data_IF_266159417872
#
_entry.id   IF_266159417872
#
_cell.length_a   1.000
_cell.length_b   1.000
_cell.length_c   1.000
_cell.angle_alpha   90.00
_cell.angle_beta   90.00
_cell.angle_gamma   90.00
#
_symmetry.space_group_name_H-M   'P 1'
#
loop_
_entity.id
_entity.type
_entity.pdbx_description
1 polymer ?
#
# COMPACT_ATOMS: atom_id res chain seq x y z
N UNK A 1 0.34 13.91 -9.36
CA UNK A 1 0.36 12.78 -9.99
C UNK A 1 1.52 11.41 -8.65
N UNK A 2 0.77 10.46 -8.62
CA UNK A 2 2.20 9.74 -7.27
C UNK A 2 3.19 9.21 -8.65
N UNK A 3 3.11 8.57 -9.45
CA UNK A 3 3.66 7.95 -10.08
C UNK A 3 4.32 9.01 -10.47
N UNK A 4 4.09 10.10 -10.70
CA UNK A 4 5.59 11.21 -11.51
C UNK A 4 6.23 11.12 -10.31
N UNK A 5 6.42 11.37 -9.21
CA UNK A 5 6.75 11.42 -8.46
C UNK A 5 7.62 10.48 -8.04
N UNK A 6 7.32 9.17 -7.70
CA UNK A 6 7.43 7.83 -7.42
C UNK A 6 8.89 7.73 -9.08
N UNK A 7 8.75 7.46 -10.35
CA UNK A 7 9.09 7.64 -11.06
C UNK A 7 10.58 8.45 -11.14
N UNK A 8 10.20 9.72 -10.73
CA UNK A 8 11.55 10.66 -10.58
C UNK A 8 12.37 10.12 -9.94
N UNK A 9 11.93 9.85 -8.03
CA UNK A 9 12.99 9.53 -6.90
C UNK A 9 13.40 7.74 -7.50
N UNK A 10 12.56 7.15 -8.32
CA UNK A 10 13.53 5.47 -8.51
C UNK A 10 14.53 5.63 -9.86
N UNK A 11 14.40 7.20 -10.60
CA UNK A 11 15.18 7.36 -12.08
C UNK A 11 16.64 8.18 -11.83
N UNK A 12 16.64 8.94 -10.52
CA UNK A 12 17.46 9.98 -9.80
C UNK A 12 18.41 9.03 -9.41
N UNK A 13 17.72 7.62 -8.57
CA UNK A 13 18.59 6.42 -8.11
C UNK A 13 18.95 5.53 -8.89
N UNK A 14 19.09 5.71 -10.48
CA UNK A 14 19.33 4.76 -11.56
C UNK A 14 18.09 3.31 -10.90
N UNK A 15 17.33 2.95 -10.43
CA UNK A 15 16.49 1.50 -10.16
C UNK A 15 15.82 1.25 -11.13
N UNK A 16 16.11 0.29 -11.87
CA UNK A 16 15.55 -0.71 -12.84
C UNK A 16 13.90 -1.24 -12.60
N UNK A 17 12.54 -0.76 -12.70
CA UNK A 17 11.42 -0.79 -12.92
C UNK A 17 10.68 -0.85 -13.97
N UNK A 18 9.78 -1.89 -14.04
CA UNK A 18 8.88 -1.77 -15.51
C UNK A 18 7.30 -1.67 -15.31
N UNK A 19 6.51 -1.32 -15.82
CA UNK A 19 5.42 -0.37 -15.89
C UNK A 19 4.29 -1.23 -16.42
N UNK A 20 3.22 -1.89 -15.56
CA UNK A 20 2.63 -2.69 -16.14
C UNK A 20 1.03 -2.04 -16.38
N UNK A 21 0.63 -1.47 -17.28
CA UNK A 21 -0.86 -0.81 -17.33
C UNK A 21 -1.88 -1.94 -17.18
N UNK A 22 -2.74 -2.09 -16.50
CA UNK A 22 -4.07 -2.58 -16.69
C UNK A 22 -5.61 -1.80 -16.60
N UNK A 23 -6.18 -2.60 -16.86
CA UNK A 23 -7.65 -1.78 -16.65
C UNK A 23 -8.07 -1.90 -14.79
N UNK A 24 -9.17 -0.72 -15.04
CA UNK A 24 -9.41 -0.19 -13.85
C UNK A 24 -9.84 -1.30 -12.76
N UNK A 25 -9.06 -1.30 -11.90
CA UNK A 25 -9.46 -2.37 -10.42
C UNK A 25 -9.35 -2.01 -9.45
N UNK A 26 -10.41 -2.25 -8.45
CA UNK A 26 -10.42 -1.58 -7.15
C UNK A 26 -10.36 -2.37 -5.69
N UNK A 27 -9.71 -3.70 -6.03
CA UNK A 27 -8.93 -4.86 -4.99
C UNK A 27 -7.59 -5.08 -5.72
N UNK A 28 -6.86 -5.58 -4.51
CA UNK A 28 -5.21 -5.48 -5.18
C UNK A 28 -5.46 -6.93 -5.64
N UNK A 29 -6.41 -8.00 -5.29
CA UNK A 29 -6.50 -9.04 -5.89
C UNK A 29 -7.36 -9.14 -7.10
N UNK A 30 -8.01 -7.90 -7.73
CA UNK A 30 -8.61 -7.96 -8.85
C UNK A 30 -7.21 -7.55 -9.78
N UNK A 31 -6.41 -6.49 -9.32
CA UNK A 31 -5.05 -6.13 -10.08
C UNK A 31 -4.55 -7.02 -10.46
N UNK A 32 -4.19 -8.37 -9.12
CA UNK A 32 -3.05 -9.63 -9.23
C UNK A 32 -3.72 -10.42 -10.36
N UNK A 33 -5.27 -10.59 -10.77
CA UNK A 33 -6.18 -11.34 -11.64
C UNK A 33 -5.96 -10.75 -13.16
N UNK A 34 -6.00 -9.09 -13.19
CA UNK A 34 -6.15 -8.56 -14.52
C UNK A 34 -4.37 -8.73 -14.88
N UNK A 35 -3.35 -8.39 -14.58
CA UNK A 35 -2.00 -8.41 -14.49
C UNK A 35 -1.31 -9.96 -14.70
N UNK A 36 -2.39 -11.08 -14.59
CA UNK A 36 -1.78 -12.35 -14.46
C UNK A 36 -0.81 -12.23 -13.79
N UNK A 37 -0.68 -12.08 -12.14
CA UNK A 37 0.97 -11.85 -11.23
C UNK A 37 -0.24 -13.07 -9.93
N UNK A 38 0.51 -13.37 -9.62
CA UNK A 38 0.18 -14.35 -8.19
C UNK A 38 -0.37 -13.29 -7.48
N UNK A 39 -1.78 -13.24 -6.60
CA UNK A 39 -2.31 -12.22 -5.06
C UNK A 39 -0.85 -12.75 -4.60
N UNK A 40 -0.10 -13.58 -4.41
CA UNK A 40 0.82 -13.97 -3.01
C UNK A 40 2.11 -12.85 -3.36
N UNK A 41 2.72 -12.69 -4.82
CA UNK A 41 3.63 -11.78 -5.71
C UNK A 41 3.32 -10.72 -5.30
N UNK A 42 1.87 -10.21 -5.78
CA UNK A 42 1.49 -8.66 -5.67
C UNK A 42 0.86 -8.12 -4.33
N UNK A 43 2.15 -6.86 -4.10
CA UNK A 43 2.02 -6.17 -2.98
C UNK A 43 0.89 -5.19 -2.59
N UNK A 44 -0.31 -5.38 -1.48
CA UNK A 44 -0.89 -3.96 -1.46
C UNK A 44 0.00 -3.63 0.18
N UNK A 45 -0.79 -2.10 0.06
CA UNK A 45 -0.84 -0.86 1.08
C UNK A 45 -1.70 -0.63 2.03
N UNK A 46 -1.99 -1.05 3.30
CA UNK A 46 -2.91 -0.60 4.00
C UNK A 46 -2.30 0.44 5.27
N UNK A 47 -2.97 1.34 5.30
CA UNK A 47 -2.73 2.15 6.52
C UNK A 47 -3.43 2.10 7.90
N UNK A 48 -2.40 1.85 8.61
CA UNK A 48 -3.06 1.09 10.52
C UNK A 48 -2.71 2.63 10.85
N UNK A 49 -2.91 2.38 11.84
CA UNK A 49 -2.22 3.64 12.89
C UNK A 49 -1.62 2.65 14.11
N UNK A 50 -0.59 2.88 14.83
CA UNK A 50 0.09 2.08 15.64
C UNK A 50 0.03 3.44 16.93
N UNK A 51 -0.35 3.05 17.94
CA UNK A 51 -0.44 3.92 19.04
C UNK A 51 -0.62 5.41 18.93
N UNK A 52 -1.59 5.39 17.67
CA UNK A 52 -1.81 7.02 17.29
C UNK A 52 -1.40 7.44 16.47
N UNK A 53 0.07 6.98 16.17
CA UNK A 53 0.72 7.15 14.84
C UNK A 53 0.31 6.07 13.33
N UNK A 54 0.56 7.36 12.03
CA UNK A 54 0.14 6.62 11.13
C UNK A 54 0.98 5.52 10.72
N UNK A 55 1.21 4.10 10.02
CA UNK A 55 1.82 3.46 9.68
C UNK A 55 1.52 2.88 8.16
N UNK A 56 2.61 2.24 7.52
CA UNK A 56 2.21 1.43 6.78
C UNK A 56 2.31 -0.13 6.63
N UNK A 57 1.48 -0.85 6.78
CA UNK A 57 1.29 -2.27 6.52
C UNK A 57 1.62 -2.76 4.87
N UNK A 58 2.65 -3.32 4.31
CA UNK A 58 3.20 -3.96 2.88
C UNK A 58 2.79 -5.35 2.78
N UNK A 59 1.89 -6.08 2.38
CA UNK A 59 1.66 -7.12 2.68
C UNK A 59 1.56 -7.85 1.11
N UNK A 60 1.08 -9.01 0.82
CA UNK A 60 0.42 -9.54 -0.70
C UNK A 60 -0.93 -9.42 -0.31
N UNK A 61 -1.68 -9.26 -1.72
CA UNK A 61 -3.02 -8.91 -2.08
C UNK A 61 -3.74 -9.80 -1.25
N UNK A 62 -3.33 -11.33 -1.21
CA UNK A 62 -4.25 -11.88 -0.92
C UNK A 62 -4.75 -12.27 0.77
N UNK A 63 -3.66 -11.64 1.72
CA UNK A 63 -3.60 -11.52 2.84
C UNK A 63 -4.05 -10.38 3.26
N UNK A 64 -4.50 -10.40 4.34
CA UNK A 64 -5.35 -9.58 5.47
C UNK A 64 -4.04 -8.83 6.60
N UNK A 65 -4.36 -7.75 7.18
CA UNK A 65 -3.84 -7.07 8.32
C UNK A 65 -4.51 -7.60 9.32
N UNK A 66 -3.66 -8.45 10.57
CA UNK A 66 -3.67 -8.54 11.47
C UNK A 66 -3.13 -7.65 12.66
N UNK A 67 -4.46 -7.19 13.27
CA UNK A 67 -3.92 -5.96 13.82
C UNK A 67 -3.04 -6.78 15.17
N UNK A 68 -3.70 -7.70 15.62
CA UNK A 68 -3.74 -8.03 16.56
C UNK A 68 -2.05 -8.58 16.83
N UNK A 69 -1.80 -9.49 15.63
CA UNK A 69 -0.52 -10.24 15.56
C UNK A 69 0.69 -8.33 15.70
N UNK A 70 0.01 -7.79 14.94
CA UNK A 70 0.52 -6.38 14.53
C UNK A 70 1.07 -5.59 15.52
N UNK A 71 0.28 -5.90 16.35
CA UNK A 71 0.19 -5.04 17.94
C UNK A 71 1.20 -6.02 18.48
N UNK A 72 1.36 -6.98 18.63
CA UNK A 72 2.17 -7.88 19.43
C UNK A 72 3.74 -7.72 18.59
N UNK A 73 3.91 -7.54 17.11
CA UNK A 73 5.55 -7.60 16.95
C UNK A 73 6.07 -6.09 16.74
N UNK A 74 5.24 -5.01 16.50
CA UNK A 74 5.32 -3.94 17.04
C UNK A 74 5.85 -3.87 18.24
N UNK A 75 5.29 -4.19 19.29
CA UNK A 75 5.26 -4.12 21.14
C UNK A 75 4.39 -2.88 21.20
N UNK A 76 3.14 -2.12 20.17
CA UNK A 76 2.11 -1.04 20.28
C UNK A 76 1.34 -1.48 21.39
N UNK A 77 0.96 -0.83 21.88
CA UNK A 77 -0.12 -0.89 22.98
C UNK A 77 -1.86 -0.97 21.94
N UNK A 78 -1.73 -0.12 20.98
CA UNK A 78 -3.17 0.08 20.14
C UNK A 78 -2.75 -0.13 19.05
N UNK A 79 -3.34 -0.95 18.06
CA UNK A 79 -3.29 -1.37 16.68
C UNK A 79 -4.66 -0.72 16.10
N UNK A 80 -4.77 -0.29 15.10
CA UNK A 80 -6.15 0.06 14.44
C UNK A 80 -5.89 0.44 12.77
N UNK A 81 -6.98 0.12 12.05
CA UNK A 81 -6.94 0.80 10.54
C UNK A 81 -7.26 2.44 10.73
N UNK A 82 -6.40 2.33 9.51
CA UNK A 82 -6.59 4.21 9.59
C UNK A 82 -8.06 4.44 8.48
N UNK A 83 -8.73 5.22 9.22
CA UNK A 83 -9.85 5.68 7.65
C UNK A 83 -9.09 6.74 6.84
N UNK A 84 -9.99 6.70 5.69
CA UNK A 84 -9.33 7.45 4.47
C UNK A 84 -9.13 8.93 5.10
N UNK A 85 -9.90 9.72 5.68
CA UNK A 85 -10.05 11.32 6.03
C UNK A 85 -8.90 11.45 6.82
N UNK A 86 -8.01 10.01 7.36
CA UNK A 86 -7.16 9.93 8.33
C UNK A 86 -5.98 10.56 7.45
N UNK A 87 -5.49 9.93 6.39
CA UNK A 87 -4.52 9.88 5.45
C UNK A 87 -4.90 10.76 4.05
N UNK A 88 -5.39 10.94 3.70
CA UNK A 88 -6.11 11.33 1.78
C UNK A 88 -4.85 12.21 1.68
N UNK A 89 -4.95 13.56 3.08
CA UNK A 89 -4.14 14.36 2.91
C UNK A 89 -2.73 14.15 2.88
N UNK A 90 -2.46 13.47 3.58
CA UNK A 90 -0.46 12.52 3.37
C UNK A 90 0.05 11.84 2.16
N UNK A 91 -1.71 11.63 1.18
CA UNK A 91 -1.07 11.03 -0.12
C UNK A 91 -2.45 12.04 -1.21
N UNK A 92 -2.03 13.59 -1.35
CA UNK A 92 -3.10 14.21 -1.89
C UNK A 92 -3.20 14.05 -3.37
N UNK A 93 -1.87 13.48 -3.62
CA UNK A 93 -1.70 12.88 -5.20
C UNK A 93 -2.30 11.73 -5.65
N UNK A 94 -2.63 10.79 -4.94
CA UNK A 94 -2.94 9.60 -5.03
C UNK A 94 -4.52 9.08 -4.75
N UNK A 95 -5.55 8.52 -5.35
CA UNK A 95 -6.63 8.00 -4.80
C UNK A 95 -6.34 6.80 -3.63
N UNK A 96 -7.30 7.34 -3.04
CA UNK A 96 -7.57 6.57 -1.69
C UNK A 96 -7.03 4.71 -2.46
N UNK A 97 -6.41 3.86 -2.04
CA UNK A 97 -6.20 2.63 -2.28
C UNK A 97 -5.38 2.23 -3.20
N UNK A 98 -4.96 3.11 -3.82
CA UNK A 98 -3.52 3.41 -5.16
C UNK A 98 -1.78 3.77 -4.22
N UNK A 99 -2.19 3.78 -3.11
CA UNK A 99 -0.61 4.66 -2.40
C UNK A 99 0.49 3.73 -2.66
N UNK A 100 1.74 4.04 -3.48
CA UNK A 100 2.29 2.97 -3.50
C UNK A 100 3.21 3.42 -2.09
N UNK A 101 3.99 1.58 -1.77
CA UNK A 101 4.93 1.44 -0.63
C UNK A 101 6.61 1.98 -1.46
#
# INVERSE_FOLDING_TARGET
MPLARLREFLDSHKIKYVVISHSVAYTAQGIAALTHISGKELAKTVIVKLDGALAMAVLPASSQVDLSRLKTVTGATDAALASEQEFKDSFSDCQTGAMPP
#
